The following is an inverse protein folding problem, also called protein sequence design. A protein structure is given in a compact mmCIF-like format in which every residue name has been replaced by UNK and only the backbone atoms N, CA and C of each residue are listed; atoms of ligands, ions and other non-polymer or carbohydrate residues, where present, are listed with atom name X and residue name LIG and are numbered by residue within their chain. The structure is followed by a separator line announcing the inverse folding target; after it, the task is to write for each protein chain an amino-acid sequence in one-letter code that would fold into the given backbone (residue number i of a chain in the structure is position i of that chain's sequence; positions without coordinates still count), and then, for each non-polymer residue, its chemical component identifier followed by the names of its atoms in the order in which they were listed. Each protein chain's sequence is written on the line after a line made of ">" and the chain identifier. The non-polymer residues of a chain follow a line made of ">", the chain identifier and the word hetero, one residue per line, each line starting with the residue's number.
data_IF_437088779435
#
_entry.id   IF_437088779435
#
_cell.length_a   1.000
_cell.length_b   1.000
_cell.length_c   1.000
_cell.angle_alpha   90.00
_cell.angle_beta   90.00
_cell.angle_gamma   90.00
#
_symmetry.space_group_name_H-M   'P 1'
#
loop_
_entity.id
_entity.type
_entity.pdbx_description
1 polymer ?
#
# COMPACT_ATOMS: atom_id res chain seq x y z
N UNK A 1 -42.62 24.40 -49.75
CA UNK A 1 -42.24 25.06 -48.68
C UNK A 1 -42.91 24.38 -47.12
N UNK A 2 -42.31 23.63 -46.46
CA UNK A 2 -41.05 24.47 -45.79
C UNK A 2 -40.98 23.06 -44.79
N UNK A 3 -39.71 22.47 -44.72
CA UNK A 3 -39.41 21.37 -43.46
C UNK A 3 -37.88 21.07 -43.71
N UNK A 4 -36.99 22.07 -43.90
CA UNK A 4 -35.52 21.60 -43.46
C UNK A 4 -35.03 22.66 -42.63
N UNK A 5 -34.96 22.72 -41.21
CA UNK A 5 -34.08 23.39 -40.02
C UNK A 5 -34.56 22.98 -38.74
N UNK A 6 -33.61 22.30 -38.81
CA UNK A 6 -33.07 21.56 -37.01
C UNK A 6 -32.37 21.08 -36.86
N UNK A 7 -31.04 21.10 -37.26
CA UNK A 7 -29.92 20.40 -37.25
C UNK A 7 -29.22 21.53 -36.92
N UNK A 8 -28.41 21.59 -35.02
CA UNK A 8 -27.71 23.11 -34.98
C UNK A 8 -27.90 23.53 -33.56
N UNK A 9 -27.32 22.43 -32.38
CA UNK A 9 -27.59 22.88 -31.20
C UNK A 9 -26.77 21.49 -30.56
N UNK A 10 -25.98 20.64 -30.67
CA UNK A 10 -25.67 19.29 -30.05
C UNK A 10 -24.09 19.71 -29.98
N UNK A 11 -22.89 20.20 -29.56
CA UNK A 11 -21.46 19.68 -29.66
C UNK A 11 -20.77 20.86 -28.83
N UNK A 12 -21.27 21.98 -28.17
CA UNK A 12 -20.21 22.50 -27.19
C UNK A 12 -20.53 22.40 -25.85
N UNK A 13 -20.97 21.36 -25.10
CA UNK A 13 -21.19 20.91 -24.15
C UNK A 13 -20.54 19.50 -23.78
N UNK A 14 -20.52 18.41 -25.44
CA UNK A 14 -19.68 17.48 -25.35
C UNK A 14 -17.91 17.84 -25.07
N UNK A 15 -17.98 18.91 -25.69
CA UNK A 15 -16.30 19.33 -25.96
C UNK A 15 -15.72 19.71 -24.71
N UNK A 16 -16.47 20.56 -24.03
CA UNK A 16 -15.72 20.89 -22.68
C UNK A 16 -15.85 19.92 -21.83
N UNK A 17 -16.33 18.70 -21.64
CA UNK A 17 -16.39 17.52 -20.94
C UNK A 17 -14.95 16.87 -21.26
N UNK A 18 -14.98 16.25 -22.54
CA UNK A 18 -13.71 15.79 -23.42
C UNK A 18 -12.39 16.60 -23.50
N UNK A 19 -12.59 17.75 -22.92
CA UNK A 19 -11.37 18.38 -22.64
C UNK A 19 -11.27 18.64 -21.27
N UNK A 20 -11.91 18.68 -20.48
CA UNK A 20 -11.63 18.42 -18.73
C UNK A 20 -11.10 16.81 -18.51
N UNK A 21 -12.11 15.83 -19.27
CA UNK A 21 -11.25 14.58 -19.49
C UNK A 21 -9.70 14.58 -19.78
N UNK A 22 -9.54 15.24 -20.74
CA UNK A 22 -8.13 15.13 -21.03
C UNK A 22 -7.53 15.24 -20.38
N UNK A 23 -7.33 16.88 -19.62
CA UNK A 23 -6.98 17.41 -18.47
C UNK A 23 -6.59 16.44 -17.51
N UNK A 24 -7.99 15.50 -16.81
CA UNK A 24 -7.59 14.73 -16.21
C UNK A 24 -6.75 13.76 -16.14
N UNK A 25 -6.88 13.30 -17.25
CA UNK A 25 -5.66 12.44 -18.11
C UNK A 25 -4.33 12.71 -18.53
N UNK A 26 -4.16 14.27 -18.44
CA UNK A 26 -3.02 14.63 -18.14
C UNK A 26 -2.36 15.06 -16.76
N UNK A 27 -3.40 15.51 -16.12
CA UNK A 27 -2.77 15.89 -14.53
C UNK A 27 -2.34 14.65 -13.99
N UNK A 28 -3.21 13.44 -14.41
CA UNK A 28 -3.69 11.55 -14.07
C UNK A 28 -2.44 10.68 -14.91
N UNK A 29 -1.23 11.46 -15.82
CA UNK A 29 -0.62 10.97 -15.92
C UNK A 29 0.53 10.87 -15.14
N UNK A 30 0.39 9.80 -14.06
CA UNK A 30 0.91 9.38 -12.95
C UNK A 30 2.53 9.04 -13.53
N UNK A 31 3.73 9.05 -13.52
CA UNK A 31 4.97 8.39 -14.13
C UNK A 31 4.93 7.05 -13.38
N UNK A 32 4.68 6.25 -13.23
CA UNK A 32 4.99 4.92 -12.27
C UNK A 32 6.26 4.47 -12.78
N UNK A 33 6.74 4.81 -12.33
CA UNK A 33 8.80 4.10 -11.99
C UNK A 33 8.59 2.36 -12.17
N UNK A 34 9.26 2.33 -13.37
CA UNK A 34 9.43 0.59 -13.47
C UNK A 34 10.06 -0.06 -11.99
N UNK A 35 9.58 -0.81 -11.74
CA UNK A 35 10.87 -1.34 -10.70
C UNK A 35 12.10 -1.92 -10.90
N UNK A 36 12.47 -2.04 -12.31
CA UNK A 36 13.78 -2.12 -13.01
C UNK A 36 14.92 -0.80 -12.52
N UNK A 37 13.68 0.14 -12.77
CA UNK A 37 14.53 1.24 -12.70
C UNK A 37 14.70 1.68 -11.05
N UNK A 38 14.27 1.35 -10.78
CA UNK A 38 14.55 1.73 -8.72
C UNK A 38 15.18 0.71 -8.40
N UNK A 39 15.86 -0.41 -9.27
CA UNK A 39 17.46 -1.18 -8.89
C UNK A 39 18.27 -0.79 -9.86
N UNK A 40 18.23 -0.05 -10.71
CA UNK A 40 19.23 0.45 -11.89
C UNK A 40 19.63 2.01 -10.42
N UNK A 41 20.25 1.86 -9.88
CA UNK A 41 21.24 2.88 -8.91
C UNK A 41 22.67 2.58 -8.95
N UNK A 42 23.20 3.39 -8.71
CA UNK A 42 24.66 3.48 -8.08
C UNK A 42 25.01 2.06 -6.90
N UNK A 43 26.31 1.99 -7.32
CA UNK A 43 26.78 0.82 -5.96
C UNK A 43 27.06 1.77 -4.58
N UNK A 44 27.49 2.97 -4.68
CA UNK A 44 27.45 4.17 -3.86
C UNK A 44 26.03 4.12 -2.69
N UNK A 45 24.84 4.39 -4.16
CA UNK A 45 23.82 4.74 -3.43
C UNK A 45 23.22 3.91 -3.01
N UNK A 46 23.38 2.86 -3.38
CA UNK A 46 23.32 1.49 -2.69
C UNK A 46 23.74 0.74 -0.93
N UNK A 47 25.11 1.35 -1.25
CA UNK A 47 25.76 1.70 0.38
C UNK A 47 25.09 2.28 1.16
N UNK A 48 24.89 3.66 0.75
CA UNK A 48 24.23 4.84 1.68
C UNK A 48 23.25 4.19 2.29
N UNK A 49 22.01 3.55 1.63
CA UNK A 49 20.91 3.39 1.75
C UNK A 49 20.75 2.43 2.88
N UNK A 50 21.93 1.21 2.43
CA UNK A 50 22.26 -0.20 3.41
C UNK A 50 22.84 0.40 4.53
N UNK A 51 23.91 1.21 4.70
CA UNK A 51 24.52 2.32 5.65
C UNK A 51 22.99 2.98 7.13
N UNK A 52 22.38 3.59 5.89
CA UNK A 52 21.28 4.60 6.52
C UNK A 52 20.27 3.34 7.79
N UNK A 53 20.01 2.64 6.84
CA UNK A 53 18.78 1.55 6.93
C UNK A 53 19.42 1.02 8.02
N UNK A 54 20.89 0.26 8.20
CA UNK A 54 21.50 -0.44 9.10
C UNK A 54 22.05 -0.15 10.65
N UNK A 55 22.03 1.46 10.43
CA UNK A 55 22.37 2.59 11.37
C UNK A 55 20.86 2.28 12.23
N UNK A 56 19.64 2.55 11.52
CA UNK A 56 18.54 2.84 12.35
C UNK A 56 17.93 1.47 12.80
N UNK A 57 18.46 0.57 12.28
CA UNK A 57 18.16 -1.39 12.84
C UNK A 57 19.09 -1.13 14.04
N UNK A 58 20.28 -0.46 14.14
CA UNK A 58 20.86 -0.63 15.31
C UNK A 58 20.60 -0.02 16.63
N UNK A 59 20.22 1.19 16.59
CA UNK A 59 19.53 2.07 17.20
C UNK A 59 18.28 1.69 17.81
N UNK A 60 17.36 0.87 17.05
CA UNK A 60 16.22 0.10 17.63
C UNK A 60 15.98 -0.96 18.47
N UNK A 61 17.53 -2.06 18.11
CA UNK A 61 18.12 -2.88 18.74
C UNK A 61 18.17 -2.38 19.90
N UNK A 62 19.09 -1.40 20.23
CA UNK A 62 19.58 -1.05 21.46
C UNK A 62 18.52 -0.15 22.55
N UNK A 63 17.29 -0.34 21.99
CA UNK A 63 15.88 0.59 22.12
C UNK A 63 15.94 2.09 22.58
N UNK A 64 16.82 2.35 21.46
CA UNK A 64 17.05 3.84 21.20
C UNK A 64 15.88 4.79 20.05
N UNK A 65 15.10 3.59 19.85
CA UNK A 65 14.43 3.56 18.44
C UNK A 65 12.83 4.73 18.98
N UNK A 66 12.35 5.09 18.03
CA UNK A 66 11.14 5.51 18.36
C UNK A 66 9.57 4.78 18.01
N UNK A 67 9.96 4.03 17.04
CA UNK A 67 8.81 3.51 16.61
C UNK A 67 9.01 1.82 16.28
N UNK A 68 8.56 0.94 16.58
CA UNK A 68 8.43 -0.46 16.63
C UNK A 68 8.24 -0.81 14.93
N UNK A 69 7.48 -0.15 14.21
CA UNK A 69 7.32 -0.68 12.22
C UNK A 69 8.47 0.25 12.18
N UNK A 70 9.07 1.05 12.45
CA UNK A 70 10.31 1.64 11.76
C UNK A 70 11.24 0.80 11.39
N UNK A 71 11.41 -0.03 12.56
CA UNK A 71 12.40 -1.28 12.79
C UNK A 71 12.48 -1.98 11.31
N UNK A 72 11.11 -2.64 11.39
CA UNK A 72 11.03 -3.69 10.01
C UNK A 72 11.05 -2.75 8.58
N UNK A 73 10.51 -1.64 8.19
CA UNK A 73 10.90 -0.77 7.85
C UNK A 73 12.39 -0.53 6.34
N UNK A 74 13.12 -0.32 7.93
CA UNK A 74 14.69 0.15 7.68
C UNK A 74 15.63 -1.57 7.12
N UNK A 75 14.66 -3.10 8.15
CA UNK A 75 14.80 -4.26 7.30
C UNK A 75 14.63 -4.20 6.07
N UNK A 76 13.23 -4.03 5.51
CA UNK A 76 12.70 -4.13 4.14
C UNK A 76 13.44 -3.18 3.56
N UNK A 77 14.43 -1.71 4.03
CA UNK A 77 14.97 -0.90 2.85
C UNK A 77 16.02 -1.71 2.17
N UNK A 78 16.73 -2.43 3.86
CA UNK A 78 18.41 -2.42 3.91
C UNK A 78 18.04 -3.37 2.33
N UNK A 79 16.95 -5.36 3.48
CA UNK A 79 17.02 -6.26 1.87
C UNK A 79 16.50 -5.47 0.47
N UNK A 80 15.94 -4.92 0.29
CA UNK A 80 15.55 -4.03 -1.17
C UNK A 80 16.37 -4.13 -1.50
N UNK A 81 17.50 -2.41 -1.20
CA UNK A 81 18.36 -2.22 -1.49
C UNK A 81 19.29 -3.02 -2.31
N UNK A 82 19.57 -4.45 -1.59
CA UNK A 82 19.99 -5.33 -1.61
C UNK A 82 19.85 -6.54 -2.49
N UNK A 83 18.72 -6.03 -3.32
CA UNK A 83 17.83 -6.83 -4.22
C UNK A 83 17.31 -8.61 -3.46
N UNK A 84 17.19 -7.97 -2.21
CA UNK A 84 16.56 -9.40 -1.80
C UNK A 84 15.67 -9.91 -1.49
N UNK A 85 15.51 -10.92 -0.87
CA UNK A 85 13.66 -10.88 -0.55
C UNK A 85 13.58 -11.39 0.87
N UNK A 86 12.74 -9.67 1.36
CA UNK A 86 11.93 -9.93 2.68
C UNK A 86 10.92 -11.19 3.04
N UNK A 87 11.40 -12.26 3.89
CA UNK A 87 9.99 -13.17 4.08
C UNK A 87 9.37 -12.87 6.44
N UNK A 88 8.37 -12.60 5.93
CA UNK A 88 7.48 -11.95 7.03
C UNK A 88 6.81 -12.96 7.47
N UNK A 89 6.69 -13.53 8.82
CA UNK A 89 6.06 -14.70 8.80
C UNK A 89 5.62 -14.60 10.82
N UNK A 90 4.81 -15.00 10.93
CA UNK A 90 4.38 -14.78 12.68
C UNK A 90 3.91 -16.26 12.77
N UNK A 91 3.56 -16.58 13.96
CA UNK A 91 3.00 -17.95 14.21
C UNK A 91 2.07 -18.51 13.46
N UNK A 92 1.32 -18.04 13.05
CA UNK A 92 -0.10 -18.55 11.83
C UNK A 92 0.14 -18.14 10.59
N UNK A 93 1.12 -17.00 10.43
CA UNK A 93 1.14 -16.39 9.21
C UNK A 93 0.18 -15.63 8.80
N UNK A 94 -0.80 -15.61 9.33
CA UNK A 94 -2.34 -15.08 9.27
C UNK A 94 -2.40 -13.30 9.56
N UNK A 95 -2.68 -13.27 10.79
CA UNK A 95 -3.28 -11.77 10.60
C UNK A 95 -1.90 -10.79 11.04
N UNK A 96 -1.24 -10.95 12.03
CA UNK A 96 -0.28 -10.06 11.77
C UNK A 96 0.81 -10.04 10.94
N UNK A 97 1.34 -11.03 10.52
CA UNK A 97 1.75 -11.40 9.00
C UNK A 97 0.97 -10.19 7.66
N UNK A 98 -0.15 -10.78 7.59
CA UNK A 98 -0.86 -9.74 7.09
C UNK A 98 -1.01 -8.20 7.20
N UNK A 99 -1.10 -7.87 8.25
CA UNK A 99 -0.83 -6.41 8.89
C UNK A 99 0.65 -5.83 8.35
N UNK A 100 1.53 -6.19 8.43
CA UNK A 100 3.04 -6.23 8.03
C UNK A 100 3.52 -5.72 6.56
N UNK A 101 3.03 -7.38 5.52
CA UNK A 101 2.89 -7.45 4.13
C UNK A 101 2.25 -6.56 3.54
N UNK A 102 0.80 -6.17 3.47
CA UNK A 102 0.16 -5.42 3.29
C UNK A 102 0.75 -3.66 3.48
N UNK A 103 1.47 -3.54 4.55
CA UNK A 103 2.01 -2.17 4.72
C UNK A 103 3.25 -2.42 4.00
N UNK A 104 4.21 -3.15 4.03
CA UNK A 104 5.22 -2.93 2.98
C UNK A 104 5.04 -2.96 1.39
N UNK A 105 4.14 -3.71 0.98
CA UNK A 105 3.56 -3.49 -0.34
C UNK A 105 3.19 -2.04 -0.19
N UNK A 106 2.23 -1.76 0.10
CA UNK A 106 1.52 -0.29 -0.20
C UNK A 106 2.67 0.74 0.14
N UNK A 107 4.04 0.62 0.75
CA UNK A 107 5.06 1.47 0.66
C UNK A 107 5.78 1.56 -0.71
N UNK A 108 5.98 0.09 -0.94
CA UNK A 108 6.50 -0.18 -2.57
C UNK A 108 5.63 0.66 -3.41
N UNK A 109 4.31 0.23 -3.36
CA UNK A 109 3.36 0.87 -4.57
C UNK A 109 3.67 2.89 -4.62
N UNK A 110 3.97 3.26 -3.45
CA UNK A 110 3.81 4.57 -3.28
C UNK A 110 4.91 5.25 -3.90
N UNK A 111 6.01 4.20 -3.20
CA UNK A 111 7.39 4.55 -4.02
C UNK A 111 7.57 4.52 -5.19
N UNK A 112 7.10 3.38 -5.68
CA UNK A 112 7.18 3.63 -7.63
C UNK A 112 6.12 4.11 -8.06
N UNK A 113 5.08 5.20 -7.15
CA UNK A 113 4.71 6.29 -7.65
C UNK A 113 3.42 6.09 -8.07
N UNK A 114 2.65 5.39 -7.18
CA UNK A 114 1.10 5.03 -7.28
C UNK A 114 0.54 5.96 -6.96
N UNK A 115 -0.68 6.83 -7.43
CA UNK A 115 -0.85 8.03 -6.83
C UNK A 115 -2.70 7.71 -5.92
N UNK A 116 -1.71 7.26 -4.49
CA UNK A 116 -2.76 6.50 -3.56
C UNK A 116 -2.26 6.68 -2.58
N UNK A 117 -2.85 7.18 -1.07
CA UNK A 117 -2.45 6.71 0.05
C UNK A 117 -1.88 5.81 0.29
N UNK A 118 -0.90 5.75 1.46
CA UNK A 118 -0.40 4.68 2.29
C UNK A 118 -1.62 3.86 2.50
N UNK A 119 -2.76 4.52 3.25
CA UNK A 119 -3.56 3.57 4.34
C UNK A 119 -4.88 3.36 2.91
N UNK A 120 -5.25 3.87 1.90
CA UNK A 120 -5.89 2.88 1.07
C UNK A 120 -5.45 1.78 0.34
N UNK A 121 -4.08 2.22 0.10
CA UNK A 121 -3.14 1.29 -0.47
C UNK A 121 -3.73 -0.28 1.00
N UNK A 122 -2.84 -0.21 1.88
CA UNK A 122 -3.02 -0.68 2.95
C UNK A 122 -4.33 -1.64 3.10
N UNK A 123 -5.24 -0.88 3.04
CA UNK A 123 -6.87 -1.24 3.48
C UNK A 123 -7.32 -1.72 2.08
N UNK A 124 -6.97 -1.65 0.97
CA UNK A 124 -7.80 -2.01 -0.21
C UNK A 124 -7.13 -3.99 -0.22
N UNK A 125 -5.48 -3.56 0.39
CA UNK A 125 -4.99 -4.87 0.18
C UNK A 125 -5.16 -5.95 1.46
N UNK A 126 -5.50 -5.41 2.34
CA UNK A 126 -6.67 -6.26 3.73
C UNK A 126 -7.75 -6.22 3.40
N UNK A 127 -8.24 -5.74 2.81
CA UNK A 127 -9.99 -6.11 2.22
C UNK A 127 -9.73 -7.32 1.29
N UNK A 128 -9.23 -7.02 0.02
CA UNK A 128 -9.22 -7.46 -1.42
C UNK A 128 -8.25 -8.22 -2.01
N UNK A 129 -6.96 -8.15 -1.04
CA UNK A 129 -5.70 -9.16 -1.65
C UNK A 129 -5.67 -10.62 -1.13
N UNK A 130 -4.74 -11.17 -1.62
CA UNK A 130 -4.05 -12.59 -1.73
C UNK A 130 -4.54 -13.05 0.10
N UNK A 131 -3.90 -12.06 0.70
CA UNK A 131 -3.67 -11.94 2.54
C UNK A 131 -5.07 -12.18 2.90
N UNK A 132 -6.34 -11.83 2.38
CA UNK A 132 -7.59 -12.22 2.97
C UNK A 132 -7.90 -13.52 2.21
N UNK A 133 -7.56 -14.00 1.43
CA UNK A 133 -8.03 -15.21 1.42
C UNK A 133 -6.87 -16.12 1.87
N UNK A 134 -5.79 -15.72 2.15
CA UNK A 134 -5.34 -16.35 3.29
C UNK A 134 -5.41 -17.25 4.76
N UNK A 135 -6.55 -15.84 5.21
CA UNK A 135 -7.38 -15.60 6.28
C UNK A 135 -8.27 -16.87 6.24
N UNK A 136 -8.70 -16.63 4.78
CA UNK A 136 -10.57 -17.37 5.01
C UNK A 136 -10.42 -18.75 4.51
N UNK A 137 -8.74 -19.02 4.08
CA UNK A 137 -8.40 -20.58 4.27
C UNK A 137 -7.98 -21.65 5.01
N UNK A 138 -7.12 -20.06 6.52
CA UNK A 138 -6.91 -20.94 7.93
C UNK A 138 -7.88 -21.03 8.35
N UNK A 139 -9.38 -20.60 8.71
CA UNK A 139 -10.41 -19.64 9.19
C UNK A 139 -11.52 -20.17 8.78
N UNK A 140 -11.88 -20.92 7.58
CA UNK A 140 -13.14 -20.75 6.93
C UNK A 140 -14.02 -19.84 6.72
N UNK A 141 -12.90 -17.98 6.98
CA UNK A 141 -14.14 -17.09 6.66
C UNK A 141 -12.87 -15.53 6.89
N UNK A 142 -13.85 -14.42 6.13
CA UNK A 142 -12.97 -13.48 5.72
C UNK A 142 -13.23 -12.80 7.13
N UNK A 143 -12.44 -12.17 7.35
CA UNK A 143 -12.05 -11.20 8.89
C UNK A 143 -10.70 -11.66 9.56
N UNK A 144 -9.69 -10.56 9.67
CA UNK A 144 -9.59 -10.78 10.88
C UNK A 144 -9.39 -11.31 12.29
N UNK A 145 -8.70 -11.74 13.05
CA UNK A 145 -9.30 -11.96 14.58
C UNK A 145 -8.23 -11.09 15.50
N UNK A 146 -8.85 -9.99 15.23
CA UNK A 146 -8.08 -8.53 16.35
C UNK A 146 -9.65 -8.42 16.86
N UNK A 147 -9.35 -8.19 18.75
CA UNK A 147 -10.56 -7.79 18.89
C UNK A 147 -9.98 -6.25 19.18
N UNK A 148 -11.49 -5.78 19.37
CA UNK A 148 -11.37 -4.17 19.49
C UNK A 148 -9.81 -3.62 20.17
N UNK A 149 -9.76 -4.24 21.59
CA UNK A 149 -8.20 -3.62 22.22
C UNK A 149 -6.86 -3.92 21.54
N UNK A 150 -6.86 -5.40 21.10
CA UNK A 150 -5.43 -5.80 20.15
C UNK A 150 -5.55 -4.79 19.23
N UNK A 151 -6.44 -4.16 18.64
CA UNK A 151 -6.75 -3.70 17.21
C UNK A 151 -6.38 -2.12 17.19
N UNK A 152 -6.49 -1.54 18.63
CA UNK A 152 -6.25 -0.19 19.10
C UNK A 152 -4.89 -0.20 19.41
N UNK A 153 -4.15 -0.91 20.09
CA UNK A 153 -2.62 -1.36 20.35
C UNK A 153 -1.58 -1.01 19.25
N UNK A 154 -2.32 -1.77 18.05
CA UNK A 154 -1.54 -1.85 16.70
C UNK A 154 -1.25 -0.47 16.62
N UNK A 155 -0.21 -0.31 16.28
CA UNK A 155 0.30 1.10 15.45
C UNK A 155 -0.19 1.14 14.12
N UNK A 156 -0.45 2.42 14.38
CA UNK A 156 -1.67 3.22 13.04
C UNK A 156 -1.20 2.22 11.97
N UNK A 157 0.11 2.22 11.26
CA UNK A 157 0.23 1.57 9.81
C UNK A 157 0.25 0.21 10.01
N UNK A 158 0.11 -0.64 10.94
CA UNK A 158 -0.23 -2.30 11.24
C UNK A 158 -2.04 -2.16 11.25
N UNK A 159 -2.51 -0.85 11.84
CA UNK A 159 -4.00 -1.27 12.14
C UNK A 159 -4.94 -1.82 11.19
N UNK A 160 -5.82 -3.07 11.08
CA UNK A 160 -6.60 -3.30 10.29
C UNK A 160 -8.09 -1.93 10.05
N UNK A 161 -9.15 -2.41 9.22
CA UNK A 161 -9.96 -2.00 9.53
C UNK A 161 -11.00 -2.02 10.25
N UNK A 162 -12.01 -2.07 11.50
CA UNK A 162 -12.63 -2.26 12.11
C UNK A 162 -13.78 -3.23 11.30
N UNK A 163 -14.22 -3.10 9.70
CA UNK A 163 -15.10 -3.56 9.21
C UNK A 163 -14.35 -5.26 8.73
N UNK A 164 -13.06 -5.23 8.86
CA UNK A 164 -12.71 -6.36 8.37
C UNK A 164 -11.96 -7.38 9.83
N UNK A 165 -11.82 -6.69 10.94
CA UNK A 165 -11.88 -7.23 12.35
C UNK A 165 -13.56 -8.50 12.64
N UNK A 166 -12.99 -9.53 12.96
CA UNK A 166 -14.56 -10.44 13.45
C UNK A 166 -14.95 -9.58 14.70
N UNK A 167 -14.51 -8.89 15.72
CA UNK A 167 -15.10 -7.95 16.83
C UNK A 167 -16.57 -7.63 16.51
N UNK A 168 -17.79 -8.48 16.56
CA UNK A 168 -19.21 -8.13 16.59
C UNK A 168 -19.97 -8.26 16.21
N UNK A 169 -19.38 -9.93 14.88
CA UNK A 169 -20.52 -11.11 15.29
C UNK A 169 -20.62 -11.83 15.83
N UNK A 170 -21.40 -11.24 16.55
CA UNK A 170 -22.01 -12.36 17.49
C UNK A 170 -22.64 -13.61 16.78
N UNK A 171 -22.33 -14.99 17.09
CA UNK A 171 -23.73 -15.96 16.74
C UNK A 171 -24.90 -15.94 16.76
#
# INVERSE_FOLDING_TARGET
>A
KERERERGGYNSEEEGDEEERKKREKEGQFEFRSISSDFDVSEDEVERRVEEAMTRIGQDVKGEGGNSTDFFFSIYTAVYALKGVTCVMCKSAKDRTSMLVTAMQARCAVRLGLPITMETLQNTFRGFGVRMDNVTMNVGSKGYAFNDLQRLFLPPELRPPPSLCKSGQQA
#
